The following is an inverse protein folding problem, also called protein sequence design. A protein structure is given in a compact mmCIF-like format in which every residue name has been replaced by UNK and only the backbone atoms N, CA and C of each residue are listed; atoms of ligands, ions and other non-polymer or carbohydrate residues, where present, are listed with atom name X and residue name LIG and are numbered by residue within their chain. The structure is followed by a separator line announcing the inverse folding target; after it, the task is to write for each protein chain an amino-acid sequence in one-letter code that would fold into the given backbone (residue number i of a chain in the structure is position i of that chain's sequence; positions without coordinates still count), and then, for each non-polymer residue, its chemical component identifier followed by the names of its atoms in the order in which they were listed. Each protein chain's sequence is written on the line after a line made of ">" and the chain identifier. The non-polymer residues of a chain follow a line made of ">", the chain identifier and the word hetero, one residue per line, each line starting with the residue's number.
data_IF_567135270032
#
_entry.id   IF_567135270032
#
_cell.length_a   1.000
_cell.length_b   1.000
_cell.length_c   1.000
_cell.angle_alpha   90.00
_cell.angle_beta   90.00
_cell.angle_gamma   90.00
#
_symmetry.space_group_name_H-M   'P 1'
#
loop_
_entity.id
_entity.type
_entity.pdbx_description
1 polymer ?
#
# COMPACT_ATOMS: atom_id res chain seq x y z
N UNK A 1 -35.64 -38.44 45.52
CA UNK A 1 -34.36 -38.01 44.76
C UNK A 1 -34.25 -36.48 43.43
N UNK A 2 -33.90 -35.83 44.02
CA UNK A 2 -34.20 -34.80 43.45
C UNK A 2 -34.24 -34.39 42.35
N UNK A 3 -35.53 -33.83 41.19
CA UNK A 3 -35.14 -33.13 39.94
C UNK A 3 -34.65 -31.64 39.91
N UNK A 4 -33.61 -31.28 39.06
CA UNK A 4 -33.22 -29.71 39.06
C UNK A 4 -33.43 -29.37 37.73
N UNK A 5 -34.69 -29.30 37.05
CA UNK A 5 -35.08 -28.06 36.01
C UNK A 5 -34.72 -26.85 36.50
N UNK A 6 -33.62 -26.29 36.44
CA UNK A 6 -33.05 -25.11 36.08
C UNK A 6 -33.83 -24.25 34.98
N UNK A 7 -34.57 -23.71 34.77
CA UNK A 7 -35.38 -22.57 34.25
C UNK A 7 -34.84 -21.26 34.73
N UNK A 8 -33.71 -20.46 33.78
CA UNK A 8 -33.35 -19.27 33.99
C UNK A 8 -33.81 -18.52 32.77
N UNK A 9 -34.75 -17.84 33.01
CA UNK A 9 -35.55 -16.78 32.43
C UNK A 9 -34.76 -15.17 33.34
N UNK A 10 -33.71 -14.84 32.94
CA UNK A 10 -33.21 -13.18 32.74
C UNK A 10 -33.34 -12.41 32.00
N UNK A 11 -34.33 -11.55 31.66
CA UNK A 11 -34.71 -10.20 31.18
C UNK A 11 -33.60 -9.45 31.31
N UNK A 12 -32.66 -8.77 30.72
CA UNK A 12 -31.68 -7.92 30.59
C UNK A 12 -33.14 -6.98 30.09
N UNK A 13 -33.10 -5.49 30.60
CA UNK A 13 -33.42 -4.39 30.13
C UNK A 13 -32.66 -3.85 29.88
N UNK A 14 -32.53 -2.80 28.78
CA UNK A 14 -32.45 -1.62 28.12
C UNK A 14 -31.84 -0.45 29.38
N UNK A 15 -30.67 0.27 29.11
CA UNK A 15 -30.48 1.35 29.25
C UNK A 15 -30.46 2.55 28.20
N UNK A 16 -31.12 3.28 27.67
CA UNK A 16 -30.99 4.53 27.55
C UNK A 16 -29.63 5.08 26.30
N UNK A 17 -30.06 5.30 25.47
CA UNK A 17 -29.37 6.73 24.44
C UNK A 17 -29.13 7.79 24.80
N UNK A 18 -27.71 7.68 24.91
CA UNK A 18 -26.75 9.14 25.04
C UNK A 18 -26.88 10.22 23.63
N UNK A 19 -28.06 10.83 23.63
CA UNK A 19 -27.47 12.12 22.59
C UNK A 19 -26.60 12.90 22.82
N UNK A 20 -25.57 13.19 21.90
CA UNK A 20 -24.99 14.33 22.08
C UNK A 20 -25.02 15.16 21.31
N UNK A 21 -25.52 16.61 21.57
CA UNK A 21 -26.14 17.94 21.05
C UNK A 21 -24.79 18.71 20.36
N UNK A 22 -25.03 18.86 19.34
CA UNK A 22 -23.79 19.72 18.37
C UNK A 22 -23.75 21.15 19.16
N UNK A 23 -22.29 21.83 19.21
CA UNK A 23 -22.53 23.19 19.63
C UNK A 23 -22.68 24.23 18.71
N UNK A 24 -23.31 25.22 19.28
CA UNK A 24 -23.71 26.13 18.46
C UNK A 24 -22.51 27.65 18.51
N UNK A 25 -22.14 27.71 17.30
CA UNK A 25 -20.90 28.58 17.01
C UNK A 25 -21.69 30.35 17.25
N UNK A 26 -21.40 31.15 18.74
CA UNK A 26 -21.89 32.23 18.13
C UNK A 26 -20.60 32.89 17.50
N UNK A 27 -21.48 33.38 16.57
CA UNK A 27 -20.68 35.05 16.43
C UNK A 27 -20.92 36.49 17.03
N UNK A 28 -19.44 36.71 17.34
CA UNK A 28 -19.17 38.24 17.58
C UNK A 28 -18.54 39.07 16.77
N UNK A 29 -19.52 39.81 16.21
CA UNK A 29 -18.31 40.79 15.48
C UNK A 29 -17.86 41.90 16.76
N UNK A 30 -16.73 42.54 16.26
CA UNK A 30 -16.57 43.91 16.96
C UNK A 30 -15.46 44.55 15.91
N UNK A 31 -16.64 45.59 15.55
CA UNK A 31 -15.75 46.56 14.71
C UNK A 31 -14.93 47.69 15.71
N UNK A 32 -13.85 48.31 15.28
CA UNK A 32 -12.99 49.32 15.54
C UNK A 32 -12.12 50.53 14.63
N UNK A 33 -12.86 51.11 14.18
CA UNK A 33 -12.53 52.13 13.25
C UNK A 33 -11.42 53.16 13.45
N UNK A 34 -10.39 53.56 12.82
CA UNK A 34 -9.85 54.57 12.59
C UNK A 34 -8.83 55.59 13.04
N UNK A 35 -8.22 56.60 12.14
CA UNK A 35 -6.75 57.54 12.40
C UNK A 35 -5.35 56.50 12.61
N UNK A 36 -4.16 57.07 11.52
CA UNK A 36 -4.40 58.11 10.19
C UNK A 36 -3.21 58.91 11.14
N UNK A 37 -2.43 59.06 10.39
CA UNK A 37 -1.12 59.87 10.23
C UNK A 37 0.03 59.83 9.42
N UNK A 38 0.66 60.59 8.12
CA UNK A 38 1.61 60.18 7.64
C UNK A 38 2.81 61.18 7.91
N UNK A 39 3.97 60.62 7.81
CA UNK A 39 5.47 61.17 8.03
C UNK A 39 6.49 60.36 7.52
N UNK A 40 7.00 61.17 6.27
CA UNK A 40 8.02 60.12 5.68
C UNK A 40 9.29 60.74 6.40
N UNK A 41 10.54 60.16 6.88
CA UNK A 41 11.72 60.30 7.34
C UNK A 41 12.43 58.71 6.65
N UNK A 42 13.49 59.29 5.44
CA UNK A 42 13.99 58.62 5.47
C UNK A 42 15.51 57.96 6.26
N UNK A 43 15.86 56.33 6.06
CA UNK A 43 16.95 56.17 6.90
C UNK A 43 17.45 54.99 6.00
N UNK A 44 18.28 55.16 4.93
CA UNK A 44 18.97 54.37 4.53
C UNK A 44 20.45 53.98 5.20
N UNK A 45 19.99 53.07 5.51
CA UNK A 45 21.67 52.22 6.16
C UNK A 45 21.95 51.07 5.38
N UNK A 46 22.95 51.22 4.59
CA UNK A 46 23.73 50.37 3.74
C UNK A 46 23.50 49.17 4.51
N UNK A 47 23.14 48.07 3.85
CA UNK A 47 22.65 47.12 4.37
C UNK A 47 22.69 45.35 3.40
N UNK A 48 23.81 45.49 2.34
CA UNK A 48 23.85 44.63 1.72
C UNK A 48 23.51 43.14 2.43
N UNK A 49 22.33 42.97 2.52
CA UNK A 49 22.27 41.57 3.39
C UNK A 49 21.42 40.89 2.27
N UNK A 50 22.39 40.41 0.76
CA UNK A 50 22.42 39.58 0.37
C UNK A 50 21.00 38.38 0.50
N UNK A 51 19.72 38.87 -0.39
CA UNK A 51 19.04 37.68 -0.54
C UNK A 51 19.11 36.31 -1.34
N UNK A 52 20.39 35.76 -1.33
CA UNK A 52 20.93 35.44 -2.24
C UNK A 52 22.10 34.61 -2.10
N UNK A 53 22.41 33.55 -1.05
CA UNK A 53 23.35 32.70 -1.03
C UNK A 53 23.18 31.96 0.39
N UNK A 54 22.22 31.08 0.55
CA UNK A 54 22.15 30.65 1.59
C UNK A 54 23.00 28.91 1.20
N UNK A 55 23.27 28.39 -0.24
CA UNK A 55 23.39 27.70 -0.57
C UNK A 55 25.52 27.47 -0.62
N UNK A 56 25.69 28.45 0.00
CA UNK A 56 27.46 28.68 -0.21
C UNK A 56 28.80 28.32 0.69
N UNK A 57 27.99 28.08 1.90
CA UNK A 57 28.46 27.41 2.94
C UNK A 57 28.65 26.09 3.75
N UNK A 58 28.66 25.37 2.44
CA UNK A 58 28.79 24.04 3.54
C UNK A 58 30.06 23.31 2.90
N UNK A 59 30.77 23.52 2.14
CA UNK A 59 31.89 22.75 1.78
C UNK A 59 33.18 22.66 2.20
N UNK A 60 33.41 23.56 3.17
CA UNK A 60 34.80 23.89 3.72
C UNK A 60 34.83 22.39 4.96
N UNK A 61 33.84 21.70 5.21
CA UNK A 61 33.98 20.71 6.09
C UNK A 61 33.83 19.01 5.27
N UNK A 62 35.05 18.30 4.95
CA UNK A 62 35.16 17.31 4.36
C UNK A 62 33.69 16.48 4.70
N UNK A 63 33.49 16.69 5.55
CA UNK A 63 32.10 15.36 5.84
C UNK A 63 30.61 15.96 4.46
N UNK A 64 31.48 15.33 3.31
CA UNK A 64 30.37 14.65 2.77
C UNK A 64 29.41 13.91 3.58
N UNK A 65 27.87 14.44 4.11
CA UNK A 65 26.70 13.72 4.45
C UNK A 65 27.07 13.11 3.64
N UNK A 66 27.53 11.41 3.45
CA UNK A 66 26.93 10.65 3.35
C UNK A 66 25.79 10.43 3.48
N UNK A 67 24.66 10.67 2.59
CA UNK A 67 23.34 9.97 2.56
C UNK A 67 23.73 8.58 2.95
N UNK A 68 24.00 8.29 3.68
CA UNK A 68 23.82 6.80 5.09
C UNK A 68 22.69 7.02 4.77
N UNK A 69 21.70 6.57 3.55
CA UNK A 69 20.85 6.27 3.62
C UNK A 69 20.57 4.40 4.00
N UNK A 70 20.49 4.99 5.20
CA UNK A 70 20.19 3.88 6.18
C UNK A 70 18.66 4.53 6.81
N UNK A 71 18.15 4.54 5.62
CA UNK A 71 16.41 5.32 6.00
C UNK A 71 15.94 4.05 5.31
N UNK A 72 15.42 3.02 6.20
CA UNK A 72 14.81 1.81 5.53
C UNK A 72 13.70 2.55 4.02
N UNK A 73 13.93 2.36 3.31
CA UNK A 73 13.28 2.29 1.87
C UNK A 73 11.88 1.80 2.08
N UNK A 74 10.66 3.05 2.16
CA UNK A 74 9.43 2.03 2.28
C UNK A 74 8.72 2.20 0.75
N UNK A 75 7.98 1.16 -0.01
CA UNK A 75 7.17 1.08 -0.64
C UNK A 75 6.09 1.13 -0.87
N UNK A 76 5.02 2.01 -0.69
CA UNK A 76 3.70 2.28 -1.14
C UNK A 76 3.33 0.97 -1.92
N UNK A 77 2.28 0.11 -2.11
CA UNK A 77 1.87 -0.56 -2.37
C UNK A 77 -0.15 -0.72 -2.26
N UNK A 78 -0.31 -0.45 -3.84
CA UNK A 78 -2.28 -0.45 -3.44
C UNK A 78 -2.58 -1.71 -4.38
N UNK A 79 -3.57 -1.93 -4.03
CA UNK A 79 -4.47 -3.31 -4.54
C UNK A 79 -6.09 -2.97 -4.96
N UNK A 80 -6.05 -3.70 -6.57
CA UNK A 80 -7.16 -3.28 -6.41
C UNK A 80 -7.69 -4.64 -7.30
N UNK A 81 -8.98 -5.34 -6.42
CA UNK A 81 -9.65 -6.73 -6.65
C UNK A 81 -10.39 -6.34 -7.49
N UNK A 82 -10.58 -7.41 -8.59
CA UNK A 82 -11.85 -7.45 -9.02
C UNK A 82 -13.23 -7.91 -8.37
N UNK A 83 -14.18 -7.43 -8.93
CA UNK A 83 -15.85 -7.94 -7.81
C UNK A 83 -15.75 -9.49 -8.40
N UNK A 84 -14.95 -10.06 -9.30
CA UNK A 84 -15.21 -11.14 -9.51
C UNK A 84 -13.67 -12.12 -9.11
N UNK A 85 -13.35 -11.51 -8.23
CA UNK A 85 -11.70 -12.25 -8.01
C UNK A 85 -11.51 -13.64 -7.74
N UNK A 86 -10.65 -14.35 -8.45
CA UNK A 86 -10.46 -15.82 -7.90
C UNK A 86 -11.70 -16.98 -8.57
N UNK A 87 -12.74 -16.03 -9.17
CA UNK A 87 -13.79 -16.87 -9.26
C UNK A 87 -13.49 -18.47 -9.24
N UNK A 88 -14.65 -19.23 -8.75
CA UNK A 88 -14.78 -21.02 -9.12
C UNK A 88 -15.02 -20.76 -10.65
N UNK A 89 -15.35 -22.42 -10.98
CA UNK A 89 -15.77 -22.57 -12.03
C UNK A 89 -16.78 -22.51 -12.04
N UNK A 90 -17.67 -22.09 -11.29
CA UNK A 90 -19.37 -22.07 -10.78
C UNK A 90 -19.55 -20.56 -11.26
N UNK A 91 -18.43 -19.66 -11.37
CA UNK A 91 -18.79 -17.98 -11.20
C UNK A 91 -18.65 -17.40 -9.80
N UNK A 92 -18.23 -18.11 -8.68
CA UNK A 92 -18.54 -17.74 -7.48
C UNK A 92 -17.13 -16.97 -7.18
N UNK A 93 -17.07 -15.70 -6.49
CA UNK A 93 -15.70 -15.15 -6.08
C UNK A 93 -15.40 -15.48 -4.99
N UNK A 94 -13.81 -15.68 -4.99
CA UNK A 94 -13.40 -16.56 -3.94
C UNK A 94 -12.46 -14.89 -3.28
N UNK A 95 -12.07 -15.63 -1.86
CA UNK A 95 -10.28 -14.53 -1.44
C UNK A 95 -9.22 -15.01 -2.16
N UNK A 96 -8.51 -14.09 -2.35
CA UNK A 96 -7.06 -14.67 -3.06
C UNK A 96 -6.24 -14.79 -1.75
N UNK A 97 -4.97 -15.43 -1.76
CA UNK A 97 -3.82 -14.66 -0.54
C UNK A 97 -2.64 -14.87 -1.32
N UNK A 98 -1.89 -13.70 -1.22
CA UNK A 98 -0.94 -12.53 -1.86
C UNK A 98 -0.46 -12.97 -0.82
N UNK A 99 1.19 -13.65 -1.59
CA UNK A 99 2.11 -13.52 -0.91
C UNK A 99 3.27 -12.68 -1.68
N UNK A 100 4.03 -11.46 -0.54
CA UNK A 100 5.05 -10.63 -1.02
C UNK A 100 6.14 -11.17 -1.07
N UNK A 101 7.16 -11.29 -1.43
CA UNK A 101 8.52 -12.22 -0.93
C UNK A 101 9.55 -10.78 -1.50
N UNK A 102 10.30 -10.43 -0.05
CA UNK A 102 11.53 -9.38 -0.70
C UNK A 102 12.79 -10.10 -0.57
N UNK A 103 13.31 -9.75 -1.99
CA UNK A 103 14.63 -11.00 -2.41
C UNK A 103 15.89 -10.19 -2.46
N UNK A 104 16.63 -10.82 -2.72
CA UNK A 104 18.37 -10.17 -3.20
C UNK A 104 18.40 -10.41 -4.87
N UNK A 105 17.52 -11.58 -5.39
CA UNK A 105 17.56 -11.82 -6.49
C UNK A 105 16.71 -12.15 -6.86
N UNK A 106 16.16 -12.13 -7.91
CA UNK A 106 14.69 -13.13 -8.72
C UNK A 106 15.08 -14.21 -9.46
N UNK A 107 15.90 -14.60 -9.27
CA UNK A 107 16.44 -16.43 -9.73
C UNK A 107 15.98 -17.04 -9.76
N UNK A 108 15.71 -17.64 -8.34
CA UNK A 108 14.83 -18.57 -7.91
C UNK A 108 13.33 -18.48 -7.74
N UNK A 109 12.94 -17.61 -8.08
CA UNK A 109 11.51 -16.61 -8.02
C UNK A 109 11.13 -16.73 -9.49
N UNK A 110 11.90 -16.60 -10.36
CA UNK A 110 11.66 -17.10 -11.87
C UNK A 110 11.91 -18.95 -11.91
N UNK A 111 12.24 -19.34 -11.37
CA UNK A 111 11.91 -20.85 -11.24
C UNK A 111 11.28 -21.51 -10.38
N UNK A 112 10.65 -20.48 -9.42
CA UNK A 112 9.43 -21.00 -8.51
C UNK A 112 8.51 -21.69 -9.22
N UNK A 113 8.03 -22.84 -8.69
CA UNK A 113 6.46 -23.50 -9.22
C UNK A 113 5.10 -23.09 -8.16
N UNK A 114 3.78 -23.08 -8.98
CA UNK A 114 2.74 -22.67 -8.49
C UNK A 114 2.89 -24.01 -7.09
N UNK A 115 2.95 -24.69 -7.69
CA UNK A 115 3.04 -26.02 -6.06
C UNK A 115 4.05 -25.74 -5.11
N UNK A 116 4.85 -25.30 -5.20
CA UNK A 116 5.57 -24.87 -4.55
C UNK A 116 5.20 -23.87 -3.45
N UNK A 117 4.65 -22.59 -4.28
CA UNK A 117 4.64 -21.52 -3.94
C UNK A 117 3.27 -21.78 -3.26
N UNK A 118 2.31 -22.54 -3.36
CA UNK A 118 1.22 -22.77 -2.32
C UNK A 118 1.76 -23.28 -1.22
N UNK A 119 2.72 -23.74 -0.80
CA UNK A 119 3.00 -24.53 0.62
C UNK A 119 3.66 -23.47 1.05
N UNK A 120 3.52 -22.76 2.09
CA UNK A 120 4.43 -21.79 2.99
C UNK A 120 6.08 -22.45 2.70
N UNK A 121 6.18 -23.54 3.67
CA UNK A 121 7.64 -23.70 3.74
C UNK A 121 8.75 -24.20 2.62
N UNK A 122 8.04 -25.13 1.37
CA UNK A 122 8.22 -25.03 -0.03
C UNK A 122 8.89 -24.34 -0.59
N UNK A 123 7.86 -22.77 -1.01
CA UNK A 123 8.17 -21.33 -1.10
C UNK A 123 9.25 -21.03 -0.56
N UNK A 124 9.11 -20.82 0.53
CA UNK A 124 10.13 -20.33 1.49
C UNK A 124 11.42 -21.27 1.17
N UNK A 125 11.67 -22.62 1.42
CA UNK A 125 12.83 -23.32 0.81
C UNK A 125 13.01 -22.95 -0.48
N UNK A 126 12.65 -23.11 -1.46
CA UNK A 126 12.73 -22.55 -2.95
C UNK A 126 13.42 -21.54 -2.91
N UNK A 127 13.36 -20.50 -2.27
CA UNK A 127 14.19 -19.11 -2.02
C UNK A 127 14.80 -18.84 -1.05
N UNK A 128 15.37 -19.77 0.02
CA UNK A 128 15.80 -19.56 0.59
C UNK A 128 17.58 -18.82 0.72
N UNK A 129 18.34 -18.60 0.03
CA UNK A 129 19.19 -18.24 -0.45
C UNK A 129 19.28 -16.78 -0.69
N UNK A 130 18.16 -16.34 -1.32
CA UNK A 130 17.67 -14.30 -2.07
C UNK A 130 16.45 -14.19 -0.88
N UNK A 131 15.99 -15.11 0.03
CA UNK A 131 14.47 -14.43 0.29
C UNK A 131 14.87 -13.30 1.59
N UNK A 132 14.80 -12.42 2.36
CA UNK A 132 14.62 -11.51 3.03
C UNK A 132 13.36 -11.79 3.71
N UNK A 133 12.72 -11.49 3.47
CA UNK A 133 11.38 -11.34 3.98
C UNK A 133 10.18 -11.68 2.96
N UNK A 134 8.95 -12.50 3.82
CA UNK A 134 7.13 -12.97 3.10
C UNK A 134 6.40 -12.02 4.22
N UNK A 135 5.66 -11.58 2.94
CA UNK A 135 4.05 -11.23 3.97
C UNK A 135 3.17 -11.78 3.36
N UNK A 136 2.50 -12.21 4.10
CA UNK A 136 0.93 -12.87 3.44
C UNK A 136 -0.46 -11.91 3.80
N UNK A 137 -1.05 -11.79 2.48
CA UNK A 137 -2.50 -11.46 2.61
C UNK A 137 -3.17 -11.48 2.49
N UNK A 138 -4.61 -11.89 2.80
CA UNK A 138 -5.54 -12.06 2.58
C UNK A 138 -6.82 -11.51 1.75
N UNK A 139 -6.90 -11.02 0.17
CA UNK A 139 -7.48 -10.13 -0.60
C UNK A 139 -9.06 -10.45 -0.84
N UNK A 140 -10.04 -9.67 -0.44
CA UNK A 140 -11.43 -10.49 -0.64
C UNK A 140 -11.78 -9.24 -2.07
N UNK A 141 -12.78 -9.98 -2.66
CA UNK A 141 -13.32 -9.46 -3.81
C UNK A 141 -14.23 -8.40 -3.99
N UNK A 142 -13.83 -7.60 -4.99
CA UNK A 142 -14.06 -6.15 -4.89
C UNK A 142 -13.42 -5.39 -3.81
N UNK A 143 -12.37 -5.32 -3.11
CA UNK A 143 -11.78 -4.68 -1.99
C UNK A 143 -10.61 -3.60 -2.89
N UNK A 144 -9.97 -2.66 -2.39
CA UNK A 144 -9.21 -2.22 -2.54
C UNK A 144 -8.48 -1.75 -1.11
N UNK A 145 -7.04 -2.19 -1.34
CA UNK A 145 -5.98 -2.35 -0.04
C UNK A 145 -4.72 -1.21 -0.46
N UNK A 146 -4.27 -0.49 0.98
CA UNK A 146 -3.23 0.48 0.32
C UNK A 146 -2.30 -0.48 1.63
N UNK A 147 -1.60 -0.36 1.69
CA UNK A 147 -0.29 -0.83 2.53
C UNK A 147 1.11 -0.02 2.20
N UNK A 148 1.92 -0.25 3.25
CA UNK A 148 3.62 0.33 2.98
C UNK A 148 4.57 -0.70 3.20
N UNK A 149 5.12 -1.19 2.02
CA UNK A 149 6.65 -2.44 2.64
C UNK A 149 7.40 -1.71 3.45
N UNK A 150 8.06 -1.95 4.15
CA UNK A 150 9.06 -1.69 4.74
C UNK A 150 10.55 -2.46 4.35
N UNK A 151 11.41 -1.66 3.26
CA UNK A 151 12.48 -2.57 2.83
C UNK A 151 13.82 -3.22 3.66
N UNK A 152 13.64 -4.57 3.67
CA UNK A 152 14.92 -4.87 3.76
C UNK A 152 16.40 -4.68 3.49
N UNK A 153 17.64 -4.06 3.94
CA UNK A 153 18.50 -3.83 3.70
C UNK A 153 18.84 -4.25 1.88
N UNK A 154 19.01 -5.76 2.37
CA UNK A 154 19.66 -6.32 0.97
C UNK A 154 18.46 -7.05 -0.58
N UNK A 155 17.16 -6.40 -0.02
CA UNK A 155 15.99 -6.27 -1.22
C UNK A 155 16.28 -5.40 -2.45
N UNK A 156 16.41 -6.18 -3.56
CA UNK A 156 16.23 -5.97 -4.36
C UNK A 156 15.63 -6.53 -5.66
N UNK A 157 14.57 -7.32 -5.38
CA UNK A 157 13.21 -7.12 -5.68
C UNK A 157 12.52 -7.90 -5.01
N UNK A 158 11.14 -7.60 -5.50
CA UNK A 158 9.77 -7.88 -5.14
C UNK A 158 9.31 -8.77 -5.71
N UNK A 159 9.04 -9.99 -5.56
CA UNK A 159 8.23 -11.10 -5.70
C UNK A 159 7.13 -11.00 -4.96
N UNK A 160 6.33 -11.07 -5.91
CA UNK A 160 4.38 -11.38 -5.62
C UNK A 160 3.93 -12.51 -6.45
N UNK A 161 2.84 -13.36 -5.35
CA UNK A 161 2.66 -14.40 -5.80
C UNK A 161 1.16 -14.03 -5.20
N UNK A 162 -0.18 -14.37 -6.33
CA UNK A 162 -1.36 -14.61 -6.41
C UNK A 162 -1.63 -16.01 -5.91
N UNK A 163 -1.83 -16.79 -5.27
CA UNK A 163 -2.50 -18.31 -5.29
C UNK A 163 -4.09 -18.26 -5.79
N UNK A 164 -3.99 -18.08 -6.87
CA UNK A 164 -5.61 -18.33 -7.44
C UNK A 164 -5.84 -19.75 -7.85
N UNK A 165 -7.38 -19.92 -7.55
CA UNK A 165 -7.92 -21.37 -7.04
C UNK A 165 -7.72 -22.13 -8.70
N UNK A 166 -7.77 -21.53 -9.71
CA UNK A 166 -7.47 -21.64 -11.18
C UNK A 166 -6.32 -21.01 -12.30
N UNK A 167 -5.03 -20.69 -11.83
CA UNK A 167 -4.74 -19.70 -12.30
C UNK A 167 -4.26 -19.91 -13.92
N UNK A 168 -4.46 -18.53 -15.14
CA UNK A 168 -4.12 -18.55 -16.11
C UNK A 168 -2.21 -19.01 -16.02
N UNK A 169 -1.90 -19.93 -17.21
CA UNK A 169 -0.52 -19.83 -17.18
C UNK A 169 0.55 -18.96 -16.90
N UNK A 170 1.59 -18.85 -16.46
CA UNK A 170 2.31 -17.48 -16.37
C UNK A 170 1.97 -16.18 -15.14
N UNK A 171 0.46 -15.99 -15.12
CA UNK A 171 -0.02 -15.14 -14.57
C UNK A 171 -0.27 -14.91 -13.16
N UNK A 172 0.36 -15.83 -12.21
CA UNK A 172 0.25 -16.21 -11.03
C UNK A 172 1.18 -15.26 -10.52
N UNK A 173 2.47 -14.77 -10.89
CA UNK A 173 3.55 -14.30 -10.37
C UNK A 173 3.91 -13.19 -10.55
N UNK A 174 4.68 -12.21 -10.84
CA UNK A 174 5.55 -11.44 -10.91
C UNK A 174 6.72 -11.12 -10.09
N UNK A 175 7.89 -10.48 -10.81
CA UNK A 175 8.84 -9.89 -10.22
C UNK A 175 9.06 -8.42 -10.45
N UNK A 176 9.25 -7.47 -9.30
CA UNK A 176 9.51 -6.06 -9.20
C UNK A 176 10.76 -5.68 -9.12
N UNK A 177 12.25 -5.14 -9.76
CA UNK A 177 13.31 -4.33 -9.52
C UNK A 177 12.75 -3.72 -8.91
N UNK A 178 14.13 -2.88 -7.91
CA UNK A 178 13.83 -2.19 -6.94
C UNK A 178 13.97 -0.76 -7.44
N UNK A 179 13.15 0.36 -7.39
CA UNK A 179 13.69 1.79 -8.59
C UNK A 179 13.59 1.89 -9.86
N UNK A 180 12.79 0.43 -9.98
CA UNK A 180 12.38 0.49 -11.93
C UNK A 180 10.51 0.56 -11.80
N UNK A 181 9.98 0.70 -10.56
CA UNK A 181 8.50 1.22 -10.61
C UNK A 181 8.38 2.63 -11.35
N UNK A 182 7.67 3.23 -12.09
CA UNK A 182 7.58 4.89 -12.15
C UNK A 182 7.62 6.00 -11.60
N UNK A 183 6.74 5.41 -10.54
CA UNK A 183 6.36 5.90 -8.99
C UNK A 183 6.91 6.22 -7.74
N UNK A 184 7.78 5.01 -7.90
CA UNK A 184 8.15 4.27 -6.99
C UNK A 184 7.16 3.77 -6.06
N UNK A 185 6.01 3.31 -6.70
CA UNK A 185 4.70 2.94 -5.56
C UNK A 185 4.47 1.44 -6.56
N UNK A 186 4.18 -0.11 -5.82
CA UNK A 186 3.48 -0.64 -6.83
C UNK A 186 1.77 -0.76 -6.35
N UNK A 187 1.13 -0.72 -8.15
CA UNK A 187 0.07 -0.82 -8.11
C UNK A 187 -0.30 -2.40 -8.54
N UNK A 188 -1.00 -3.56 -7.74
CA UNK A 188 -1.82 -4.17 -8.56
C UNK A 188 -3.21 -4.59 -9.04
N UNK A 189 -3.30 -5.18 -9.80
CA UNK A 189 -4.90 -5.10 -10.42
C UNK A 189 -4.91 -7.04 -10.15
N UNK A 190 -5.97 -7.30 -9.52
CA UNK A 190 -6.00 -8.93 -8.81
C UNK A 190 -7.63 -9.29 -9.56
N UNK A 191 -7.19 -10.16 -10.47
CA UNK A 191 -8.91 -10.58 -11.08
C UNK A 191 -9.40 -11.97 -10.73
N UNK A 192 -9.55 -12.31 -12.26
CA UNK A 192 -10.14 -13.88 -11.58
C UNK A 192 -9.01 -14.72 -11.92
N UNK A 193 -8.40 -15.14 -12.59
CA UNK A 193 -6.84 -15.87 -12.65
C UNK A 193 -5.85 -15.84 -13.39
N UNK A 194 -5.50 -13.91 -12.99
CA UNK A 194 -4.65 -13.47 -13.42
C UNK A 194 -4.11 -12.24 -12.67
N UNK A 195 -3.00 -11.51 -12.48
CA UNK A 195 -2.39 -10.32 -12.02
C UNK A 195 -1.70 -9.01 -12.71
N UNK A 196 -1.97 -8.27 -12.81
CA UNK A 196 -0.84 -6.96 -13.57
C UNK A 196 -0.30 -5.79 -12.47
N UNK A 197 0.56 -5.50 -13.00
CA UNK A 197 0.76 -3.91 -12.10
C UNK A 197 0.32 -2.96 -13.47
N UNK A 198 0.05 -1.90 -12.63
CA UNK A 198 -0.07 -0.71 -13.38
C UNK A 198 1.03 0.13 -13.44
N UNK A 199 1.77 0.82 -14.86
CA UNK A 199 2.73 1.50 -14.24
C UNK A 199 1.80 2.77 -14.51
N UNK A 200 1.79 3.57 -12.71
CA UNK A 200 1.53 4.80 -12.57
C UNK A 200 -0.05 5.01 -12.41
N UNK A 201 -0.65 5.78 -11.29
CA UNK A 201 -1.83 6.08 -11.06
C UNK A 201 -2.74 6.83 -12.27
N UNK A 202 -2.00 6.93 -13.47
CA UNK A 202 -3.02 7.01 -14.47
C UNK A 202 -4.43 6.57 -15.13
N UNK A 203 -4.95 6.68 -14.40
CA UNK A 203 -6.58 6.44 -14.87
C UNK A 203 -6.57 5.62 -16.56
N UNK A 204 -5.93 6.13 -17.33
CA UNK A 204 -5.94 5.21 -18.52
C UNK A 204 -5.23 4.12 -18.36
N UNK A 205 -4.29 3.83 -17.72
CA UNK A 205 -3.02 2.85 -18.12
C UNK A 205 -3.38 1.84 -16.24
N UNK A 206 -4.36 2.20 -15.66
CA UNK A 206 -5.17 1.59 -15.09
C UNK A 206 -6.23 0.19 -15.40
N UNK A 207 -7.10 1.57 -16.70
CA UNK A 207 -8.44 0.63 -17.10
C UNK A 207 -7.57 -0.46 -18.20
N UNK A 208 -6.32 0.06 -18.59
CA UNK A 208 -5.71 -0.74 -19.56
C UNK A 208 -4.98 -2.19 -19.12
N UNK A 209 -4.59 -1.87 -17.95
CA UNK A 209 -4.72 -3.10 -16.62
C UNK A 209 -5.72 -3.90 -16.31
N UNK A 210 -6.81 -3.18 -16.07
CA UNK A 210 -7.99 -3.93 -16.01
C UNK A 210 -8.33 -4.81 -17.05
N UNK A 211 -8.33 -4.19 -18.41
CA UNK A 211 -8.60 -4.98 -19.43
C UNK A 211 -7.77 -6.19 -19.71
N UNK A 212 -6.52 -5.81 -19.67
CA UNK A 212 -5.54 -7.37 -19.62
C UNK A 212 -5.53 -7.95 -18.54
N UNK A 213 -6.00 -8.14 -17.90
CA UNK A 213 -6.60 -8.84 -16.49
C UNK A 213 -8.07 -9.40 -16.74
N UNK A 214 -9.02 -8.90 -17.24
CA UNK A 214 -10.05 -9.29 -17.68
C UNK A 214 -10.09 -10.26 -18.81
N UNK A 215 -9.74 -9.66 -19.72
CA UNK A 215 -9.60 -10.58 -21.30
C UNK A 215 -8.11 -11.66 -21.28
N UNK A 216 -8.38 -12.47 -19.83
CA UNK A 216 -6.99 -13.90 -19.73
C UNK A 216 -8.20 -14.83 -19.87
N UNK A 217 -7.99 -15.71 -20.61
CA UNK A 217 -8.92 -16.94 -20.23
C UNK A 217 -7.98 -17.76 -19.47
N UNK A 218 -9.10 -18.10 -18.42
CA UNK A 218 -8.15 -19.10 -17.55
C UNK A 218 -8.49 -20.53 -17.94
N UNK A 219 -7.58 -21.67 -16.95
CA UNK A 219 -7.57 -22.78 -17.79
C UNK A 219 -9.14 -23.31 -17.65
N UNK A 220 -10.01 -23.27 -17.13
CA UNK A 220 -11.34 -23.97 -16.90
C UNK A 220 -12.48 -22.89 -17.56
N UNK A 221 -12.27 -21.93 -18.27
CA UNK A 221 -13.30 -21.37 -18.96
C UNK A 221 -12.86 -21.43 -20.50
#
# INVERSE_FOLDING_TARGET
>A
MMDHRFRSSRRWALPQKLSLSRPSRWVLASVFALSGCSGAAAIQLAGAAVSGAVNGVLETSGLRVGRDRESAATVPVSIEAAPALNASAAGEPLSVVLRIYQLKSEHGFARLTYEQAQQDDMGAEALATELESVRELIILPGRHYALTLEMRPDTRHIGIVALFHSPAHGRWKLAIERGRAPTDQIALMLGVCAMATTPDADTTKSEAAATVVADIRCKHS
#
